data_IF_053788540628
#
_entry.id   IF_053788540628
#
_cell.length_a   1.000
_cell.length_b   1.000
_cell.length_c   1.000
_cell.angle_alpha   90.00
_cell.angle_beta   90.00
_cell.angle_gamma   90.00
#
_symmetry.space_group_name_H-M   'P 1'
#
loop_
_entity.id
_entity.type
_entity.pdbx_description
1 polymer ?
#
# COMPACT_ATOMS: atom_id res chain seq x y z
N UNK A 1 42.31 41.51 -17.64
CA UNK A 1 44.02 41.69 -18.87
C UNK A 1 44.78 40.05 -18.35
N UNK A 2 44.34 38.91 -18.94
CA UNK A 2 44.91 38.37 -20.58
C UNK A 2 44.15 37.70 -21.03
N UNK A 3 43.76 37.60 -22.46
CA UNK A 3 43.19 37.19 -23.30
C UNK A 3 44.74 35.82 -23.60
N UNK A 4 44.74 34.67 -24.13
CA UNK A 4 45.56 34.18 -25.33
C UNK A 4 45.17 32.72 -26.00
N UNK A 5 44.81 33.30 -27.06
CA UNK A 5 44.90 32.45 -28.07
C UNK A 5 44.93 30.23 -27.90
N UNK A 6 43.99 29.59 -28.43
CA UNK A 6 43.66 29.48 -29.86
C UNK A 6 44.49 29.47 -30.64
N UNK A 7 44.86 27.99 -30.88
CA UNK A 7 45.51 27.64 -31.90
C UNK A 7 45.35 26.02 -32.65
N UNK A 8 44.84 25.64 -33.21
CA UNK A 8 44.37 24.67 -34.77
C UNK A 8 44.74 23.53 -34.51
N UNK A 9 44.22 22.22 -35.36
CA UNK A 9 44.79 22.10 -36.20
C UNK A 9 43.88 20.58 -36.78
N UNK A 10 43.06 20.71 -38.28
CA UNK A 10 42.42 19.81 -38.77
C UNK A 10 42.66 18.39 -38.92
N UNK A 11 41.76 17.40 -39.08
CA UNK A 11 42.09 16.08 -40.13
C UNK A 11 40.94 15.58 -40.28
N UNK A 12 40.43 14.88 -41.12
CA UNK A 12 39.29 14.19 -41.82
C UNK A 12 39.90 12.88 -42.17
N UNK A 13 39.55 11.25 -41.56
CA UNK A 13 39.64 10.10 -42.02
C UNK A 13 38.48 9.26 -41.88
N UNK A 14 38.01 8.74 -42.97
CA UNK A 14 36.90 7.82 -42.85
C UNK A 14 38.29 6.20 -43.48
N UNK A 15 38.03 5.25 -42.85
CA UNK A 15 37.93 3.59 -43.54
C UNK A 15 37.89 2.59 -42.17
N UNK A 16 36.62 1.77 -42.97
CA UNK A 16 36.58 1.02 -42.27
C UNK A 16 37.73 -0.53 -42.17
N UNK A 17 38.01 -0.89 -41.29
CA UNK A 17 38.16 -2.10 -41.13
C UNK A 17 36.73 -3.56 -41.03
N UNK A 18 37.16 -4.85 -41.77
CA UNK A 18 36.35 -6.23 -42.04
C UNK A 18 37.61 -7.22 -40.74
N UNK A 19 36.70 -7.74 -40.12
CA UNK A 19 36.57 -9.24 -39.81
C UNK A 19 38.28 -10.01 -39.84
N UNK A 20 38.03 -10.36 -38.77
CA UNK A 20 38.31 -11.73 -38.48
C UNK A 20 37.93 -12.45 -37.04
N UNK A 21 37.58 -13.50 -36.96
CA UNK A 21 37.51 -14.28 -35.90
C UNK A 21 38.77 -14.84 -34.79
N UNK A 22 38.35 -14.31 -33.51
CA UNK A 22 38.74 -15.60 -32.73
C UNK A 22 38.50 -15.04 -31.13
N UNK A 23 37.69 -16.07 -30.68
CA UNK A 23 37.03 -16.74 -29.60
C UNK A 23 35.87 -15.43 -29.00
N UNK A 24 35.00 -15.94 -29.13
CA UNK A 24 33.57 -15.68 -28.13
C UNK A 24 32.25 -15.90 -28.94
N UNK A 25 31.83 -17.30 -28.63
CA UNK A 25 30.63 -18.11 -28.67
C UNK A 25 30.69 -19.76 -28.39
N UNK A 26 30.17 -19.37 -26.63
CA UNK A 26 29.11 -20.57 -26.52
C UNK A 26 28.35 -19.87 -25.15
N UNK A 27 27.58 -19.75 -24.99
CA UNK A 27 26.42 -19.58 -23.87
C UNK A 27 25.05 -18.07 -24.66
N UNK A 28 24.35 -18.75 -25.94
CA UNK A 28 23.06 -17.92 -25.67
C UNK A 28 22.72 -19.02 -24.44
N UNK A 29 22.13 -18.07 -23.51
CA UNK A 29 20.74 -18.29 -22.65
C UNK A 29 20.50 -16.92 -23.00
N UNK A 30 19.03 -17.00 -23.07
CA UNK A 30 18.07 -16.27 -22.89
C UNK A 30 17.99 -15.94 -22.01
N UNK A 31 17.97 -14.12 -21.82
CA UNK A 31 17.57 -13.27 -20.85
C UNK A 31 16.29 -12.78 -21.09
N UNK A 32 15.28 -13.93 -20.23
CA UNK A 32 14.24 -13.77 -19.83
C UNK A 32 13.79 -12.78 -19.07
N UNK A 33 13.43 -11.58 -19.15
CA UNK A 33 13.00 -10.50 -18.88
C UNK A 33 11.21 -10.67 -20.04
N UNK A 34 10.64 -12.21 -18.82
CA UNK A 34 9.55 -12.30 -19.52
C UNK A 34 8.65 -13.16 -18.38
N UNK A 35 8.26 -12.57 -17.25
CA UNK A 35 7.76 -12.76 -16.19
C UNK A 35 6.87 -11.88 -15.08
N UNK A 36 7.27 -10.60 -15.43
CA UNK A 36 6.38 -9.67 -15.47
C UNK A 36 4.56 -9.38 -15.55
N UNK A 37 4.35 -10.47 -16.49
CA UNK A 37 2.95 -10.47 -17.29
C UNK A 37 2.23 -11.67 -17.27
N UNK A 38 1.99 -12.50 -15.70
CA UNK A 38 0.98 -13.42 -16.18
C UNK A 38 0.26 -13.47 -14.18
N UNK A 39 -0.66 -12.43 -14.03
CA UNK A 39 -2.37 -13.05 -14.53
C UNK A 39 -2.39 -12.90 -12.71
N UNK A 40 -2.71 -12.18 -12.55
CA UNK A 40 -4.09 -11.86 -10.92
C UNK A 40 -5.17 -11.53 -11.49
N UNK A 41 -5.43 -12.72 -11.92
CA UNK A 41 -7.32 -12.47 -12.00
C UNK A 41 -8.13 -12.76 -10.97
N UNK A 42 -8.79 -11.97 -10.50
CA UNK A 42 -10.31 -11.49 -9.86
C UNK A 42 -9.67 -11.05 -8.23
N UNK A 43 -10.24 -9.66 -8.16
CA UNK A 43 -11.17 -9.03 -7.55
C UNK A 43 -10.31 -7.42 -7.61
N UNK A 44 -11.14 -6.50 -8.63
CA UNK A 44 -10.59 -5.15 -8.49
C UNK A 44 -9.62 -4.49 -9.34
N UNK A 45 -9.54 -4.26 -10.43
CA UNK A 45 -8.10 -3.74 -11.17
C UNK A 45 -7.83 -2.89 -11.13
N UNK A 46 -7.21 -2.88 -9.86
CA UNK A 46 -6.10 -1.56 -9.44
C UNK A 46 -4.75 -2.08 -9.54
N UNK A 47 -3.91 -1.57 -10.11
CA UNK A 47 -2.67 -2.08 -9.87
C UNK A 47 -2.40 -1.71 -8.38
N UNK A 48 -1.72 -2.28 -7.47
CA UNK A 48 -1.19 -2.38 -6.03
C UNK A 48 -0.35 -1.31 -5.98
N UNK A 49 0.12 -0.89 -6.26
CA UNK A 49 1.27 0.33 -6.33
C UNK A 49 0.55 1.26 -6.06
N UNK A 50 -0.72 1.98 -7.41
CA UNK A 50 -1.32 3.00 -7.33
C UNK A 50 -1.56 2.93 -5.85
N UNK A 51 -2.75 1.86 -6.12
CA UNK A 51 -3.57 1.56 -4.22
C UNK A 51 -2.38 2.55 -3.19
N UNK A 52 -1.67 1.50 -2.70
CA UNK A 52 -1.34 2.10 -2.32
C UNK A 52 -0.28 3.50 -1.74
N UNK A 53 -0.39 4.20 -2.89
CA UNK A 53 0.15 5.67 -3.17
C UNK A 53 -1.31 6.69 -2.91
N UNK A 54 -3.03 5.74 -2.88
CA UNK A 54 -3.64 6.70 -3.12
C UNK A 54 -4.03 6.36 -1.83
N UNK A 55 -3.66 5.09 -0.77
CA UNK A 55 -4.04 5.11 0.73
C UNK A 55 -3.18 5.93 1.09
N UNK A 56 -1.93 5.82 0.65
CA UNK A 56 -0.82 6.84 1.53
C UNK A 56 -1.47 8.10 1.71
N UNK A 57 -1.58 8.85 0.36
CA UNK A 57 -1.68 10.24 0.14
C UNK A 57 -3.27 10.38 1.33
N UNK A 58 -3.85 9.34 1.21
CA UNK A 58 -5.74 9.98 2.56
C UNK A 58 -4.75 9.90 3.71
N UNK A 59 -4.00 9.18 4.22
CA UNK A 59 -3.45 9.22 5.77
C UNK A 59 -2.39 10.60 5.80
N UNK A 60 -2.01 10.57 4.75
CA UNK A 60 -0.97 11.88 4.68
C UNK A 60 -1.73 13.32 4.99
N UNK A 61 -2.43 13.28 4.15
CA UNK A 61 -3.74 14.17 4.34
C UNK A 61 -4.47 14.89 5.43
N UNK A 62 -5.01 13.48 5.96
CA UNK A 62 -5.49 13.36 7.45
C UNK A 62 -4.89 13.64 8.42
N UNK A 63 -3.44 13.38 8.41
CA UNK A 63 -2.57 13.64 9.41
C UNK A 63 -2.01 15.46 9.25
N UNK A 64 -2.17 15.75 7.87
CA UNK A 64 -1.51 17.36 7.60
C UNK A 64 -3.08 18.20 8.87
N UNK A 65 -4.05 17.66 7.72
CA UNK A 65 -5.09 18.15 7.98
C UNK A 65 -6.17 18.50 10.04
N UNK A 66 -5.30 17.39 10.79
CA UNK A 66 -5.23 17.40 11.67
C UNK A 66 -4.53 18.18 12.60
N UNK A 67 -2.89 18.51 12.31
CA UNK A 67 -2.03 19.26 12.44
C UNK A 67 -2.55 20.87 12.49
N UNK A 68 -3.24 21.08 11.58
CA UNK A 68 -3.56 22.18 11.20
C UNK A 68 -4.94 22.66 11.38
N UNK A 69 -5.51 22.06 12.44
CA UNK A 69 -7.11 22.34 12.68
C UNK A 69 -7.96 22.39 12.45
N UNK A 70 -7.87 21.62 10.89
CA UNK A 70 -8.90 21.07 10.14
C UNK A 70 -10.23 19.71 10.84
N UNK A 71 -10.95 20.29 11.99
CA UNK A 71 -11.35 19.22 12.23
C UNK A 71 -12.40 18.43 11.51
N UNK A 72 -13.35 19.33 10.98
CA UNK A 72 -14.30 19.08 9.82
C UNK A 72 -14.02 17.73 8.66
N UNK A 73 -12.42 18.41 8.02
CA UNK A 73 -12.14 17.65 7.15
C UNK A 73 -11.76 16.09 7.35
N UNK A 74 -10.50 16.11 8.88
CA UNK A 74 -10.53 14.97 8.82
C UNK A 74 -11.76 14.05 9.29
N UNK A 75 -12.92 14.65 10.35
CA UNK A 75 -13.98 13.64 10.35
C UNK A 75 -14.76 13.75 9.09
N UNK A 76 -15.05 14.56 8.16
CA UNK A 76 -15.39 13.39 6.86
C UNK A 76 -14.35 12.56 6.10
N UNK A 77 -13.06 12.40 6.09
CA UNK A 77 -11.70 11.70 5.63
C UNK A 77 -12.35 10.62 6.61
N UNK A 78 -12.21 10.56 7.79
CA UNK A 78 -12.92 9.52 8.78
C UNK A 78 -14.14 8.51 8.63
N UNK A 79 -15.23 9.46 8.51
CA UNK A 79 -16.51 9.08 8.01
C UNK A 79 -16.29 8.19 6.83
N UNK A 80 -15.43 8.70 5.93
CA UNK A 80 -15.38 7.71 4.70
C UNK A 80 -14.67 6.50 4.49
N UNK A 81 -14.29 5.87 5.37
CA UNK A 81 -13.50 5.11 5.43
C UNK A 81 -14.23 3.84 6.08
N UNK A 82 -15.79 4.47 6.71
CA UNK A 82 -16.73 3.39 7.11
C UNK A 82 -17.12 2.68 6.15
N UNK A 83 -16.95 1.35 6.34
CA UNK A 83 -17.94 0.42 5.80
C UNK A 83 -18.96 0.43 5.75
N UNK A 84 -19.87 0.63 4.84
CA UNK A 84 -21.55 0.60 4.57
C UNK A 84 -21.56 -0.99 4.50
N UNK A 85 -23.42 -1.30 4.96
CA UNK A 85 -23.72 -3.08 5.15
C UNK A 85 -22.99 -3.91 5.55
N UNK A 86 -22.08 -3.81 6.52
CA UNK A 86 -20.40 -4.30 7.00
C UNK A 86 -20.93 -6.03 7.33
N UNK A 87 -22.42 -6.43 7.71
CA UNK A 87 -22.71 -7.27 7.81
C UNK A 87 -22.80 -8.30 6.66
N UNK A 88 -23.28 -7.77 5.79
CA UNK A 88 -23.30 -8.46 4.13
C UNK A 88 -21.98 -8.62 3.56
N UNK A 89 -21.18 -7.78 3.74
CA UNK A 89 -19.87 -7.95 3.19
C UNK A 89 -18.87 -8.72 4.10
N UNK A 90 -19.68 -8.75 5.28
CA UNK A 90 -18.72 -9.77 6.11
C UNK A 90 -19.19 -11.26 6.07
N UNK A 91 -20.69 -11.40 5.74
CA UNK A 91 -21.18 -12.83 5.97
C UNK A 91 -21.11 -13.48 3.70
N UNK A 92 -20.72 -12.50 2.94
CA UNK A 92 -20.00 -12.58 1.63
C UNK A 92 -18.96 -13.06 1.65
N UNK A 93 -18.16 -12.39 2.73
CA UNK A 93 -16.42 -12.51 2.70
C UNK A 93 -16.26 -13.68 3.45
N UNK A 94 -16.67 -14.28 4.73
CA UNK A 94 -16.21 -14.95 5.61
C UNK A 94 -17.42 -15.82 6.11
N UNK A 95 -18.60 -15.73 5.34
CA UNK A 95 -19.31 -17.33 5.31
C UNK A 95 -20.24 -16.53 6.78
N UNK A 96 -21.57 -16.96 7.05
CA UNK A 96 -22.91 -16.59 8.01
C UNK A 96 -22.24 -16.85 9.79
N UNK A 97 -21.46 -17.67 10.28
CA UNK A 97 -20.79 -18.13 11.40
C UNK A 97 -19.68 -17.21 11.83
N UNK A 98 -18.64 -17.24 10.80
CA UNK A 98 -17.76 -16.03 10.99
C UNK A 98 -17.87 -14.46 11.07
N UNK A 99 -19.41 -13.93 10.25
CA UNK A 99 -19.40 -12.97 10.01
C UNK A 99 -20.12 -12.17 11.24
N UNK A 100 -21.03 -13.35 12.08
CA UNK A 100 -21.22 -12.79 13.25
C UNK A 100 -20.96 -12.11 14.40
N UNK A 101 -19.41 -12.67 14.45
CA UNK A 101 -17.98 -12.21 15.66
C UNK A 101 -17.52 -10.95 14.84
N UNK A 102 -17.44 -10.95 13.68
CA UNK A 102 -16.82 -9.60 12.96
C UNK A 102 -17.98 -8.48 12.82
N UNK A 103 -19.06 -8.58 12.41
CA UNK A 103 -19.96 -7.91 12.45
C UNK A 103 -20.10 -7.24 14.25
N UNK A 104 -20.62 -8.01 15.40
CA UNK A 104 -20.33 -7.47 16.48
C UNK A 104 -18.75 -6.61 16.69
N UNK A 105 -17.65 -7.01 16.69
CA UNK A 105 -16.87 -6.14 16.53
C UNK A 105 -16.62 -4.90 16.00
N UNK A 106 -17.39 -4.69 14.67
CA UNK A 106 -17.38 -3.75 13.66
C UNK A 106 -17.76 -2.78 14.58
N UNK A 107 -19.33 -3.15 14.57
CA UNK A 107 -20.30 -2.23 15.54
C UNK A 107 -19.65 -1.65 16.79
N UNK A 108 -19.03 -2.33 17.83
CA UNK A 108 -18.27 -2.25 18.66
C UNK A 108 -17.54 -0.77 18.43
N UNK A 109 -16.75 -1.39 17.55
CA UNK A 109 -16.06 -0.10 16.63
C UNK A 109 -16.15 0.91 16.11
N UNK A 110 -17.17 0.58 15.50
CA UNK A 110 -18.05 1.92 14.59
C UNK A 110 -18.68 3.08 16.48
N UNK A 111 -19.45 2.73 17.02
CA UNK A 111 -19.43 3.70 17.95
C UNK A 111 -18.13 4.93 18.60
N UNK A 112 -17.49 4.17 18.58
CA UNK A 112 -16.60 5.49 18.84
C UNK A 112 -15.59 5.23 18.06
N UNK A 113 -15.73 5.38 16.45
CA UNK A 113 -14.69 5.67 15.57
C UNK A 113 -14.18 6.35 15.72
N UNK A 114 -14.90 7.70 15.52
CA UNK A 114 -14.35 9.40 15.24
C UNK A 114 -13.58 9.16 16.48
N UNK A 115 -13.79 9.14 17.68
CA UNK A 115 -13.01 9.09 18.67
C UNK A 115 -11.81 8.67 19.17
N UNK A 116 -11.88 7.34 18.68
CA UNK A 116 -10.86 6.57 18.92
C UNK A 116 -9.67 6.99 17.96
N UNK A 117 -10.05 7.20 16.18
CA UNK A 117 -9.69 8.13 15.26
C UNK A 117 -8.92 9.47 15.79
N UNK A 118 -9.36 10.00 16.12
CA UNK A 118 -8.92 11.71 16.97
C UNK A 118 -7.54 11.11 18.15
N UNK A 119 -8.04 10.08 18.86
CA UNK A 119 -6.61 10.23 20.18
C UNK A 119 -6.03 9.36 19.04
N UNK A 120 -5.97 8.50 17.85
CA UNK A 120 -4.85 7.37 17.19
C UNK A 120 -4.40 9.02 16.98
N UNK A 121 -4.63 9.69 16.06
CA UNK A 121 -4.05 10.88 15.75
C UNK A 121 -3.45 11.99 16.30
N UNK A 122 -3.79 12.08 17.81
CA UNK A 122 -3.24 13.02 19.02
C UNK A 122 -1.96 12.16 19.58
N UNK A 123 -1.70 10.65 19.36
CA UNK A 123 -0.96 10.27 19.67
C UNK A 123 0.58 10.41 19.10
N UNK A 124 -0.28 10.42 17.38
CA UNK A 124 1.05 10.35 16.37
C UNK A 124 1.25 11.72 16.08
N UNK A 125 0.76 12.78 16.25
CA UNK A 125 1.40 14.19 16.34
C UNK A 125 2.43 14.31 17.91
N UNK A 126 1.79 14.03 19.17
CA UNK A 126 2.85 13.73 20.13
C UNK A 126 3.61 13.03 20.28
N UNK A 127 3.40 11.20 19.56
CA UNK A 127 4.40 10.73 19.40
C UNK A 127 6.00 11.26 18.27
N UNK A 128 5.77 12.43 17.41
CA UNK A 128 6.91 12.48 16.34
C UNK A 128 6.20 11.80 15.17
N UNK A 129 5.71 10.99 15.18
CA UNK A 129 5.38 10.49 14.20
C UNK A 129 4.85 10.98 12.98
N UNK A 130 6.00 10.93 11.60
CA UNK A 130 5.83 11.77 10.27
C UNK A 130 5.68 11.72 9.24
N UNK A 131 6.02 10.00 9.26
CA UNK A 131 5.94 9.47 7.82
C UNK A 131 4.74 8.22 7.88
N UNK A 132 4.18 7.90 6.59
CA UNK A 132 3.10 7.27 5.79
C UNK A 132 3.63 6.09 5.44
N UNK A 133 3.87 4.75 6.36
CA UNK A 133 4.11 3.73 5.38
C UNK A 133 2.50 2.87 5.27
N UNK A 134 2.42 2.32 4.08
CA UNK A 134 1.30 1.28 3.63
C UNK A 134 2.21 -0.26 3.36
N UNK A 135 1.56 -0.79 4.10
CA UNK A 135 2.01 -2.63 3.16
C UNK A 135 0.23 -3.12 3.06
N UNK A 136 0.24 -3.72 1.68
CA UNK A 136 0.02 -4.70 0.82
C UNK A 136 -0.09 -6.10 1.37
N UNK A 137 -1.02 -6.65 1.63
CA UNK A 137 -1.17 -8.35 2.17
C UNK A 137 -1.79 -8.53 1.02
N UNK A 138 -1.75 -9.60 0.02
CA UNK A 138 -1.84 -10.14 -1.15
C UNK A 138 -1.99 -11.51 -0.59
N UNK A 139 -3.33 -11.94 -1.49
CA UNK A 139 -3.98 -13.78 -1.29
C UNK A 139 -2.29 -14.41 -1.42
N UNK A 140 -1.88 -14.30 -2.59
CA UNK A 140 -0.75 -14.52 -2.98
C UNK A 140 0.76 -14.39 -2.22
N UNK A 141 0.89 -13.41 -1.02
CA UNK A 141 1.93 -13.50 -0.39
C UNK A 141 2.95 -12.35 -0.85
N UNK A 142 2.32 -11.62 -1.42
CA UNK A 142 3.17 -10.34 -2.61
C UNK A 142 2.89 -9.14 -1.82
N UNK A 143 3.80 -8.76 -0.40
CA UNK A 143 4.32 -7.77 0.29
C UNK A 143 4.17 -7.59 2.05
N UNK A 144 4.99 -7.34 2.48
CA UNK A 144 5.80 -7.60 3.68
C UNK A 144 5.49 -6.65 4.19
N UNK A 145 5.10 -7.50 6.30
CA UNK A 145 4.42 -7.09 7.46
C UNK A 145 2.82 -7.56 7.26
N UNK A 146 2.63 -8.23 7.05
CA UNK A 146 1.52 -8.96 7.17
C UNK A 146 1.22 -9.91 8.98
N UNK A 147 0.41 -8.76 9.75
CA UNK A 147 0.66 -9.77 11.12
C UNK A 147 -0.30 -10.83 11.36
N UNK A 148 -0.06 -11.59 12.24
CA UNK A 148 -0.85 -12.90 12.43
C UNK A 148 -2.52 -13.09 11.91
N UNK A 149 -2.98 -11.94 12.61
CA UNK A 149 -4.87 -11.70 12.30
C UNK A 149 -5.40 -11.38 10.87
N UNK A 150 -4.24 -10.66 10.55
CA UNK A 150 -4.42 -10.33 9.02
C UNK A 150 -4.47 -11.52 8.15
N UNK A 151 -3.35 -12.32 8.10
CA UNK A 151 -2.91 -13.60 7.54
C UNK A 151 -4.42 -14.75 7.55
N UNK A 152 -4.59 -15.19 8.85
CA UNK A 152 -5.66 -15.36 9.09
C UNK A 152 -7.52 -14.99 8.91
N UNK A 153 -7.37 -14.13 8.65
CA UNK A 153 -8.22 -13.06 7.74
C UNK A 153 -8.27 -13.62 6.39
N UNK A 154 -7.24 -13.52 5.64
CA UNK A 154 -7.41 -14.04 4.31
C UNK A 154 -7.39 -15.11 3.95
N UNK A 155 -6.85 -16.18 5.13
CA UNK A 155 -7.19 -17.67 4.73
C UNK A 155 -8.63 -18.04 5.21
N UNK A 156 -9.21 -17.52 6.01
CA UNK A 156 -10.28 -17.72 6.06
C UNK A 156 -11.42 -16.83 5.30
N UNK A 157 -11.03 -15.98 4.28
CA UNK A 157 -12.06 -15.42 3.22
C UNK A 157 -12.47 -16.13 2.11
N UNK A 158 -13.68 -16.75 1.78
CA UNK A 158 -14.26 -17.58 0.58
C UNK A 158 -14.05 -17.22 -0.38
N UNK A 159 -13.81 -15.84 -1.00
CA UNK A 159 -13.03 -14.91 -1.84
C UNK A 159 -12.06 -13.79 -1.11
N UNK A 160 -10.88 -14.48 -1.27
CA UNK A 160 -9.75 -13.70 -0.56
C UNK A 160 -9.55 -12.69 -1.28
N UNK A 161 -9.25 -11.11 -0.78
CA UNK A 161 -8.79 -10.05 -1.39
C UNK A 161 -7.65 -9.25 -0.65
N UNK A 162 -7.21 -8.46 -1.38
CA UNK A 162 -5.84 -7.64 -0.75
C UNK A 162 -6.30 -7.43 0.76
N UNK A 163 -5.65 -7.08 1.66
CA UNK A 163 -5.80 -5.96 2.82
C UNK A 163 -4.62 -5.56 2.92
N UNK A 164 -4.73 -3.83 3.44
CA UNK A 164 -4.19 -3.00 3.37
C UNK A 164 -3.94 -2.70 5.09
N UNK A 165 -2.66 -2.39 5.49
CA UNK A 165 -2.36 -1.60 7.18
C UNK A 165 -1.94 -0.68 6.32
N UNK A 166 -1.68 0.60 7.30
CA UNK A 166 -1.16 2.09 7.47
C UNK A 166 -0.38 1.91 8.95
N UNK A 167 0.80 2.89 8.14
CA UNK A 167 1.77 2.83 9.95
C UNK A 167 2.02 4.53 9.65
N UNK A 168 1.62 5.20 11.11
CA UNK A 168 2.23 6.14 10.97
C UNK A 168 3.76 6.28 12.18
N UNK A 169 4.72 6.22 11.44
CA UNK A 169 5.98 5.99 12.07
C UNK A 169 6.94 7.44 11.91
N UNK A 170 7.78 7.29 12.76
CA UNK A 170 8.63 8.37 12.90
C UNK A 170 10.49 8.36 11.67
N UNK A 171 10.48 9.24 11.20
CA UNK A 171 11.80 9.31 10.30
C UNK A 171 12.92 8.12 9.84
N UNK A 172 13.05 7.53 9.29
CA UNK A 172 14.05 6.59 9.06
C UNK A 172 13.25 5.19 9.81
N UNK A 173 12.05 5.23 10.67
CA UNK A 173 11.71 3.55 11.15
C UNK A 173 10.63 3.03 10.79
N UNK A 174 10.62 1.38 10.41
CA UNK A 174 9.69 0.84 9.75
C UNK A 174 8.65 0.35 10.97
N UNK A 175 8.49 1.03 11.98
CA UNK A 175 7.57 0.22 12.98
C UNK A 175 6.82 1.54 13.61
N UNK A 176 5.57 1.27 14.11
CA UNK A 176 4.56 2.96 14.86
C UNK A 176 3.48 2.34 14.79
N UNK A 177 2.75 3.52 14.96
CA UNK A 177 1.14 3.56 15.02
C UNK A 177 0.51 2.71 13.99
N UNK A 178 -0.16 1.42 14.08
CA UNK A 178 -1.01 1.01 12.78
C UNK A 178 -2.42 1.02 12.34
N UNK A 179 -2.94 1.62 11.91
CA UNK A 179 -4.16 1.74 11.41
C UNK A 179 -4.73 0.16 11.13
N UNK A 180 -5.24 -0.40 11.62
CA UNK A 180 -5.46 -1.88 11.42
C UNK A 180 -5.76 -2.59 10.11
N UNK A 181 -6.61 -2.95 9.97
CA UNK A 181 -7.05 -3.88 8.41
C UNK A 181 -7.88 -2.97 7.87
N UNK A 182 -7.31 -2.14 6.11
CA UNK A 182 -8.45 -1.99 5.38
C UNK A 182 -8.48 -2.69 4.07
N UNK A 183 -9.38 -3.05 2.94
CA UNK A 183 -9.73 -3.03 1.94
C UNK A 183 -10.29 -2.01 0.80
N UNK A 184 -9.39 -2.05 -0.84
CA UNK A 184 -10.14 -1.80 -1.01
C UNK A 184 -11.51 -1.82 -1.76
N UNK A 185 -12.59 -1.60 -1.84
CA UNK A 185 -13.88 -1.53 -2.73
C UNK A 185 -14.63 -0.85 -3.17
N UNK A 186 -14.98 -0.91 -4.29
CA UNK A 186 -15.88 0.00 -5.14
C UNK A 186 -14.80 1.70 -5.41
N UNK A 187 -13.78 1.02 -5.97
CA UNK A 187 -12.77 2.03 -5.86
C UNK A 187 -12.86 2.83 -4.45
N UNK A 188 -13.09 2.70 -3.60
CA UNK A 188 -12.52 3.69 -2.23
C UNK A 188 -11.72 2.64 -0.93
N UNK A 189 -11.43 3.24 0.25
CA UNK A 189 -10.53 2.19 0.92
C UNK A 189 -11.44 2.15 1.93
N UNK A 190 -11.86 0.92 2.61
CA UNK A 190 -12.45 0.89 3.88
C UNK A 190 -12.06 0.31 4.64
N UNK A 191 -11.98 0.65 6.20
CA UNK A 191 -11.80 0.22 7.46
C UNK A 191 -12.43 -1.50 7.94
N UNK A 192 -11.67 -2.27 7.71
CA UNK A 192 -12.62 -3.65 8.28
C UNK A 192 -12.13 -4.07 9.62
N UNK A 193 -11.54 -3.17 10.65
CA UNK A 193 -11.17 -3.66 12.02
C UNK A 193 -10.09 -4.57 12.55
N UNK A 194 -10.01 -4.96 13.24
CA UNK A 194 -8.75 -6.14 13.77
C UNK A 194 -9.28 -7.34 13.45
N UNK A 195 -10.13 -7.75 13.01
CA UNK A 195 -10.43 -8.60 12.55
C UNK A 195 -10.28 -9.59 13.76
N UNK A 196 -10.46 -9.79 14.88
CA UNK A 196 -9.88 -10.58 16.05
C UNK A 196 -11.13 -11.73 16.58
N UNK A 197 -12.46 -11.48 16.11
CA UNK A 197 -13.48 -12.36 16.24
C UNK A 197 -13.41 -12.99 14.86
N UNK A 198 -12.59 -13.96 14.45
CA UNK A 198 -12.71 -14.88 13.12
C UNK A 198 -12.80 -16.14 13.16
N UNK A 199 -12.53 -16.52 15.03
CA UNK A 199 -12.21 -17.88 15.30
C UNK A 199 -13.68 -18.64 16.18
#
# INVERSE_FOLDING_TARGET
MKNLFMVFFLTLTTALFFNSNLFAQEARGTMTTSEATMEVAAAGKSDPAKAAAELKKIFQDMLSDYKAGNREKVKAAVDGLKLANHEKWFAEKFGADKAKGLTAEYDEMLAAFEQEFGKLLEKVVKGGEREVLVYMIAPEGVMREATGLQKDAIAAMKNPCPLFTVKYVKPGESSGISVWSLVLQDGSFKFIGKLRKLK
#
